data_IF_904377361842
#
_entry.id   IF_904377361842
#
_cell.length_a   1.000
_cell.length_b   1.000
_cell.length_c   1.000
_cell.angle_alpha   90.00
_cell.angle_beta   90.00
_cell.angle_gamma   90.00
#
_symmetry.space_group_name_H-M   'P 1'
#
loop_
_entity.id
_entity.type
_entity.pdbx_description
1 polymer ?
#
# COMPACT_ATOMS: atom_id res chain seq x y z
N UNK A 1 -4.49 -17.65 -3.87
CA UNK A 1 -3.67 -16.62 -3.87
C UNK A 1 -2.53 -16.35 -4.79
N UNK A 2 -2.86 -14.85 -5.46
CA UNK A 2 -1.84 -15.24 -6.97
C UNK A 2 -0.53 -14.10 -5.71
N UNK A 3 0.46 -13.76 -6.65
CA UNK A 3 1.66 -12.71 -6.03
C UNK A 3 2.22 -12.37 -7.62
N UNK A 4 2.21 -11.06 -7.27
CA UNK A 4 3.44 -9.86 -8.34
C UNK A 4 4.48 -9.48 -7.55
N UNK A 5 5.45 -9.80 -8.68
CA UNK A 5 6.85 -9.23 -8.18
C UNK A 5 8.03 -9.10 -9.58
N UNK A 6 8.72 -8.85 -9.00
CA UNK A 6 10.18 -9.06 -9.92
C UNK A 6 10.48 -10.81 -9.93
N UNK A 7 10.80 -11.04 -9.16
CA UNK A 7 11.42 -12.30 -8.98
C UNK A 7 10.11 -13.31 -8.16
N UNK A 8 10.41 -14.54 -8.85
CA UNK A 8 9.33 -15.26 -8.24
C UNK A 8 10.01 -16.76 -6.72
N UNK A 9 8.84 -16.85 -6.02
CA UNK A 9 9.18 -17.05 -4.81
C UNK A 9 9.80 -18.38 -4.93
N UNK A 10 10.47 -19.38 -4.33
CA UNK A 10 10.98 -20.65 -5.17
C UNK A 10 9.79 -21.38 -4.35
N UNK A 11 8.89 -20.82 -3.49
CA UNK A 11 7.43 -21.79 -2.69
C UNK A 11 6.29 -21.85 -4.04
N UNK A 12 6.24 -20.66 -4.77
CA UNK A 12 5.08 -20.65 -5.48
C UNK A 12 4.89 -21.26 -6.86
N UNK A 13 3.90 -21.90 -7.04
CA UNK A 13 3.41 -22.43 -8.29
C UNK A 13 3.51 -21.48 -8.80
N UNK A 14 4.41 -21.42 -10.21
CA UNK A 14 4.26 -20.48 -11.67
C UNK A 14 3.18 -20.12 -11.89
N UNK A 15 1.92 -21.13 -11.92
CA UNK A 15 0.36 -20.15 -12.80
C UNK A 15 -0.04 -19.23 -11.56
N UNK A 16 0.38 -19.46 -10.49
CA UNK A 16 0.02 -17.69 -9.28
C UNK A 16 1.27 -16.61 -9.29
N UNK A 17 1.95 -17.10 -9.73
CA UNK A 17 3.09 -15.49 -10.05
C UNK A 17 3.21 -14.88 -11.59
N UNK A 18 2.67 -13.65 -10.82
CA UNK A 18 3.21 -13.24 -12.46
C UNK A 18 4.59 -11.67 -12.47
N UNK A 19 5.24 -12.03 -13.17
CA UNK A 19 6.56 -11.29 -13.28
C UNK A 19 5.63 -9.90 -13.60
N UNK A 20 6.04 -8.50 -12.61
CA UNK A 20 6.20 -7.46 -13.27
C UNK A 20 7.03 -5.79 -12.34
N UNK A 21 6.89 -5.41 -12.97
CA UNK A 21 7.80 -4.14 -11.96
C UNK A 21 7.09 -2.87 -11.79
N UNK A 22 6.35 -3.59 -10.83
CA UNK A 22 4.66 -2.63 -10.39
C UNK A 22 5.39 -0.99 -10.36
N UNK A 23 6.67 -0.28 -10.45
CA UNK A 23 6.65 0.74 -10.56
C UNK A 23 6.88 1.71 -12.18
N UNK A 24 6.43 0.61 -12.81
CA UNK A 24 6.49 1.41 -14.54
C UNK A 24 5.67 0.58 -14.79
N UNK A 25 5.18 -1.04 -14.85
CA UNK A 25 4.17 -1.98 -15.39
C UNK A 25 3.00 -1.84 -14.82
N UNK A 26 1.96 -2.23 -15.28
CA UNK A 26 0.78 -2.33 -14.64
C UNK A 26 0.65 -3.72 -14.43
N UNK A 27 -0.09 -3.75 -12.76
CA UNK A 27 -0.43 -5.35 -12.23
C UNK A 27 -1.20 -6.25 -13.17
N UNK A 28 -0.96 -7.24 -13.55
CA UNK A 28 -1.09 -7.88 -14.88
C UNK A 28 -2.05 -9.10 -14.74
N UNK A 29 -3.30 -8.10 -14.30
CA UNK A 29 -4.76 -8.91 -14.17
C UNK A 29 -5.58 -8.00 -14.49
N UNK A 30 -7.02 -8.52 -14.53
CA UNK A 30 -7.83 -7.62 -15.42
C UNK A 30 -8.71 -7.43 -14.16
N UNK A 31 -9.42 -6.13 -14.71
CA UNK A 31 -10.29 -5.21 -13.93
C UNK A 31 -11.39 -5.88 -13.01
N UNK A 32 -11.63 -5.92 -11.10
CA UNK A 32 -12.41 -6.32 -10.33
C UNK A 32 -12.25 -7.61 -10.13
N UNK A 33 -10.76 -8.33 -10.23
CA UNK A 33 -10.32 -9.48 -10.37
C UNK A 33 -10.30 -10.40 -8.52
N UNK A 34 -9.63 -9.53 -8.41
CA UNK A 34 -9.10 -9.63 -6.52
C UNK A 34 -10.39 -9.19 -5.53
N UNK A 35 -10.49 -10.00 -4.69
CA UNK A 35 -11.21 -9.46 -3.01
C UNK A 35 -10.43 -8.73 -1.90
N UNK A 36 -8.88 -8.85 -2.35
CA UNK A 36 -7.97 -8.78 -1.56
C UNK A 36 -6.76 -8.12 -2.29
N UNK A 37 -5.96 -7.43 -2.16
CA UNK A 37 -4.87 -6.98 -2.43
C UNK A 37 -3.74 -6.87 -1.67
N UNK A 38 -2.65 -7.10 -1.40
CA UNK A 38 -1.56 -6.83 0.32
C UNK A 38 -0.11 -6.44 -0.43
N UNK A 39 0.36 -5.67 0.35
CA UNK A 39 1.76 -4.93 0.09
C UNK A 39 2.43 -4.81 1.26
N UNK A 40 3.74 -5.57 1.34
CA UNK A 40 4.03 -5.62 2.74
C UNK A 40 5.60 -5.56 2.26
N UNK A 41 6.21 -4.27 3.02
CA UNK A 41 7.44 -3.56 3.03
C UNK A 41 7.89 -3.23 1.27
N UNK A 42 6.71 -2.74 0.45
CA UNK A 42 6.87 -2.75 -0.89
C UNK A 42 6.36 -1.10 -1.15
N UNK A 43 5.54 -0.56 -0.63
CA UNK A 43 5.06 1.04 -1.26
C UNK A 43 6.22 2.04 -0.73
N UNK A 44 7.16 1.77 0.39
CA UNK A 44 8.50 3.02 0.39
C UNK A 44 9.67 2.61 -1.18
N UNK A 45 9.47 2.10 -1.50
CA UNK A 45 10.27 1.42 -2.94
C UNK A 45 9.73 1.74 -4.36
N UNK A 46 8.29 2.23 -3.69
CA UNK A 46 7.56 2.19 -5.13
C UNK A 46 8.20 4.14 -5.63
N UNK A 47 8.82 4.61 -6.81
CA UNK A 47 9.28 6.19 -6.93
C UNK A 47 8.10 7.23 -7.55
N UNK A 48 8.09 8.26 -6.15
CA UNK A 48 6.95 9.24 -6.51
C UNK A 48 7.23 9.66 -7.54
N UNK A 49 8.37 9.56 -7.81
CA UNK A 49 8.97 10.58 -9.69
C UNK A 49 9.28 10.14 -10.38
N UNK A 50 8.91 9.67 -11.67
CA UNK A 50 9.76 9.58 -12.56
C UNK A 50 9.88 10.29 -14.01
N UNK A 51 11.01 10.38 -15.22
CA UNK A 51 10.57 10.93 -16.36
C UNK A 51 9.72 10.15 -17.23
N UNK A 52 9.12 10.33 -18.05
CA UNK A 52 8.73 9.48 -18.84
C UNK A 52 9.79 9.60 -20.08
N UNK A 53 9.55 7.91 -20.92
CA UNK A 53 10.75 7.68 -21.84
C UNK A 53 11.16 8.38 -23.06
N UNK A 54 10.73 9.49 -23.16
CA UNK A 54 10.75 10.84 -24.39
C UNK A 54 11.99 11.80 -23.34
N UNK A 55 11.38 11.90 -21.86
CA UNK A 55 12.22 12.03 -21.08
C UNK A 55 11.69 13.71 -21.06
N UNK A 56 10.61 14.13 -21.43
CA UNK A 56 10.13 15.43 -21.23
C UNK A 56 8.93 15.44 -20.50
N UNK A 57 8.60 14.33 -20.01
CA UNK A 57 7.02 14.66 -19.36
C UNK A 57 7.91 13.94 -17.90
N UNK A 58 6.44 13.38 -16.97
CA UNK A 58 6.77 13.06 -15.62
C UNK A 58 5.44 12.29 -15.11
N UNK A 59 5.92 10.80 -15.03
CA UNK A 59 5.21 9.83 -14.29
C UNK A 59 5.24 10.01 -12.77
N UNK A 60 3.95 9.59 -12.33
CA UNK A 60 3.84 9.85 -10.95
C UNK A 60 3.46 8.11 -10.06
N UNK A 61 4.84 7.34 -10.61
CA UNK A 61 4.39 6.03 -10.14
C UNK A 61 3.38 5.47 -8.99
N UNK A 62 3.79 5.66 -8.44
CA UNK A 62 3.04 5.61 -6.68
C UNK A 62 1.96 5.67 -7.10
N UNK A 63 1.11 7.22 -7.18
CA UNK A 63 -0.07 7.63 -7.69
C UNK A 63 -0.66 5.86 -9.61
N UNK A 64 0.20 6.10 -10.11
CA UNK A 64 -0.17 5.08 -11.16
C UNK A 64 -0.56 3.37 -10.34
N UNK A 65 0.26 3.11 -9.14
CA UNK A 65 -0.06 2.20 -8.56
C UNK A 65 -0.92 1.87 -7.69
N UNK A 66 -1.60 3.34 -7.48
CA UNK A 66 -2.67 3.16 -6.57
C UNK A 66 -4.26 3.05 -7.41
N UNK A 67 -4.31 3.64 -8.59
CA UNK A 67 -4.56 3.40 -9.56
C UNK A 67 -5.21 2.04 -10.45
N UNK A 68 -3.90 1.55 -10.46
CA UNK A 68 -3.75 -0.07 -10.63
C UNK A 68 -4.58 -1.15 -9.55
N UNK A 69 -4.29 -0.98 -8.33
CA UNK A 69 -4.73 -1.45 -6.59
C UNK A 69 -6.07 -1.42 -7.04
N UNK A 70 -6.89 -0.11 -7.35
CA UNK A 70 -8.42 0.08 -7.19
C UNK A 70 -8.82 -0.74 -8.67
N UNK A 71 -8.32 -0.47 -9.42
CA UNK A 71 -8.61 -1.24 -11.03
C UNK A 71 -8.54 -2.37 -10.88
N UNK A 72 -7.55 -3.83 -10.22
CA UNK A 72 -7.56 -4.58 -10.02
C UNK A 72 -8.60 -5.31 -8.68
N UNK A 73 -9.09 -4.32 -7.54
CA UNK A 73 -9.76 -4.81 -6.79
C UNK A 73 -11.30 -5.08 -7.18
N UNK A 74 -12.13 -5.30 -6.88
CA UNK A 74 -13.91 -5.37 -6.73
C UNK A 74 -14.20 -4.15 -5.93
N UNK A 75 -15.48 -4.35 -6.02
CA UNK A 75 -16.52 -3.20 -5.57
C UNK A 75 -16.15 -3.45 -3.97
N UNK A 76 -16.19 -3.15 -2.73
CA UNK A 76 -16.16 -3.67 -1.54
C UNK A 76 -14.71 -4.16 -1.10
N UNK A 77 -13.73 -4.59 -2.14
CA UNK A 77 -12.29 -5.18 -2.21
C UNK A 77 -11.63 -4.56 -1.20
N UNK A 78 -10.70 -5.46 -0.34
CA UNK A 78 -9.79 -4.84 0.37
C UNK A 78 -8.63 -4.17 -0.35
N UNK A 79 -7.79 -3.51 0.17
CA UNK A 79 -6.09 -3.10 -0.08
C UNK A 79 -5.93 -2.87 1.43
N UNK A 80 -4.93 -3.90 1.71
CA UNK A 80 -3.89 -3.94 2.84
C UNK A 80 -2.55 -3.90 2.74
N UNK A 81 -1.84 -2.58 3.55
CA UNK A 81 -0.43 -2.47 3.19
C UNK A 81 0.52 -2.22 4.57
N UNK A 82 1.40 -2.69 4.98
CA UNK A 82 2.40 -2.82 5.96
C UNK A 82 3.68 -1.94 5.24
N UNK A 83 4.03 -0.66 5.74
CA UNK A 83 5.12 0.41 4.90
C UNK A 83 6.22 1.11 6.62
N UNK A 84 7.38 1.04 6.49
CA UNK A 84 7.39 1.87 7.28
C UNK A 84 7.11 3.33 7.20
N UNK A 85 7.43 4.03 7.95
CA UNK A 85 6.74 5.48 8.04
C UNK A 85 7.13 6.65 8.58
N UNK A 86 7.67 7.66 8.08
CA UNK A 86 7.81 8.75 8.86
C UNK A 86 6.79 9.06 10.10
N UNK A 87 7.90 10.06 11.49
CA UNK A 87 8.67 9.93 11.96
C UNK A 87 9.85 9.23 12.14
N UNK A 88 9.59 7.99 11.39
CA UNK A 88 10.66 6.85 12.23
C UNK A 88 11.36 6.74 11.20
N UNK A 89 13.09 6.57 12.00
CA UNK A 89 14.38 6.12 11.64
C UNK A 89 14.45 5.00 10.38
N UNK A 90 13.54 3.67 10.57
CA UNK A 90 13.70 2.98 10.17
C UNK A 90 12.66 3.14 8.59
N UNK A 91 12.35 4.36 8.06
CA UNK A 91 12.30 4.70 6.91
C UNK A 91 13.15 5.06 6.27
N UNK A 92 14.55 5.16 6.69
CA UNK A 92 15.86 5.49 5.98
C UNK A 92 16.83 4.38 6.17
N UNK A 93 17.13 3.33 6.77
CA UNK A 93 17.51 2.45 7.13
C UNK A 93 17.82 1.24 5.97
N UNK A 94 16.93 1.35 4.95
CA UNK A 94 17.49 0.96 3.59
C UNK A 94 17.29 1.78 2.60
N UNK A 95 18.65 1.84 1.87
CA UNK A 95 19.01 2.39 1.20
C UNK A 95 18.21 2.83 -0.15
N UNK A 96 17.20 1.57 -0.45
CA UNK A 96 15.99 1.49 -1.57
C UNK A 96 14.28 2.22 -1.66
N UNK A 97 14.63 2.72 0.04
CA UNK A 97 13.40 3.73 0.28
C UNK A 97 13.33 4.84 -0.74
N UNK A 98 12.58 5.09 -1.13
CA UNK A 98 12.55 6.66 -2.17
C UNK A 98 11.23 6.92 -2.11
N UNK A 99 10.25 6.50 -1.45
CA UNK A 99 8.87 6.46 -1.23
C UNK A 99 8.82 6.92 0.51
N UNK A 100 8.94 8.09 1.21
CA UNK A 100 8.88 8.33 2.45
C UNK A 100 7.21 8.69 2.35
N UNK A 101 6.22 7.34 3.71
CA UNK A 101 5.31 7.67 3.83
C UNK A 101 4.94 8.52 5.43
N UNK A 102 3.97 8.62 5.21
CA UNK A 102 3.48 9.28 6.41
C UNK A 102 2.02 8.82 6.74
N UNK A 103 1.41 9.42 7.87
CA UNK A 103 0.34 8.83 8.27
C UNK A 103 -0.55 10.03 7.15
N UNK A 104 -0.32 10.98 7.04
CA UNK A 104 -1.22 11.47 6.33
C UNK A 104 -0.97 11.36 4.74
N UNK A 105 0.01 10.25 4.48
CA UNK A 105 0.01 9.93 2.93
C UNK A 105 -1.46 9.26 2.57
N UNK A 106 -2.12 8.63 3.44
CA UNK A 106 -3.06 7.78 3.17
C UNK A 106 -4.35 8.37 3.01
N UNK A 107 -4.66 9.60 3.54
CA UNK A 107 -5.98 10.35 3.47
C UNK A 107 -5.92 11.17 2.19
N UNK A 108 -5.07 11.16 1.02
CA UNK A 108 -4.51 11.41 -0.18
C UNK A 108 -5.34 10.72 -1.10
N UNK A 109 -5.63 9.34 -1.07
CA UNK A 109 -6.48 8.21 -1.51
C UNK A 109 -7.97 7.83 -0.78
N UNK A 110 -8.13 8.63 0.30
CA UNK A 110 -9.45 8.06 0.37
C UNK A 110 -10.05 8.94 0.69
N UNK A 111 -11.30 9.08 0.82
CA UNK A 111 -12.87 9.57 1.08
C UNK A 111 -13.41 9.56 -0.40
N UNK A 112 -14.45 10.67 -0.59
CA UNK A 112 -15.42 11.22 -1.42
C UNK A 112 -14.50 11.82 -2.68
N UNK A 113 -13.54 12.76 -2.01
CA UNK A 113 -13.02 13.60 -3.39
C UNK A 113 -11.63 13.31 -2.92
N UNK A 114 -10.62 12.19 -3.06
CA UNK A 114 -9.79 11.76 -2.72
C UNK A 114 -8.04 13.10 -3.61
N UNK A 115 -7.57 13.66 -2.37
CA UNK A 115 -6.71 14.62 -2.71
C UNK A 115 -5.60 14.58 -3.95
N UNK A 116 -5.23 12.70 -4.62
CA UNK A 116 -4.24 12.20 -5.01
C UNK A 116 -5.09 12.81 -6.72
N UNK A 117 -6.45 13.05 -6.84
CA UNK A 117 -6.96 13.42 -7.99
C UNK A 117 -6.30 14.22 -9.08
N UNK A 118 -5.90 15.58 -7.94
CA UNK A 118 -4.92 16.53 -9.02
C UNK A 118 -4.03 16.23 -9.73
N UNK A 119 -3.45 14.40 -9.08
CA UNK A 119 -2.26 14.30 -9.82
C UNK A 119 -2.60 12.79 -10.77
N UNK A 120 -3.80 12.60 -10.96
CA UNK A 120 -3.92 11.34 -11.75
C UNK A 120 -4.91 10.04 -11.50
N UNK A 121 -5.04 10.83 -9.77
CA UNK A 121 -5.53 9.36 -9.04
C UNK A 121 -6.94 9.07 -9.45
N UNK A 122 -7.52 8.04 -10.21
CA UNK A 122 -9.24 7.78 -10.65
C UNK A 122 -9.81 7.39 -9.45
N UNK A 123 -9.38 6.80 -8.70
CA UNK A 123 -10.01 5.58 -7.98
C UNK A 123 -10.81 6.48 -6.52
N UNK A 124 -11.48 5.88 -5.65
CA UNK A 124 -11.67 6.23 -4.45
C UNK A 124 -11.45 4.90 -3.59
N UNK A 125 -10.87 4.95 -1.79
CA UNK A 125 -11.17 4.19 -1.27
C UNK A 125 -12.01 4.75 0.32
N UNK A 126 -11.91 4.07 0.94
CA UNK A 126 -12.72 4.37 2.02
C UNK A 126 -11.74 3.51 3.29
N UNK A 127 -11.33 4.35 3.89
CA UNK A 127 -9.86 4.51 4.93
C UNK A 127 -10.76 3.43 6.33
N UNK A 128 -10.77 2.13 6.49
CA UNK A 128 -10.95 1.61 7.59
C UNK A 128 -9.71 1.10 8.80
N UNK A 129 -8.84 1.33 8.22
CA UNK A 129 -7.69 1.55 9.50
C UNK A 129 -6.32 2.28 8.50
N UNK A 130 -5.83 3.19 9.58
CA UNK A 130 -4.53 3.81 9.33
C UNK A 130 -3.73 3.98 10.55
N UNK A 131 -2.97 3.07 11.16
CA UNK A 131 -2.72 2.93 11.94
C UNK A 131 -1.25 2.56 12.37
N UNK A 132 -0.12 2.91 13.67
CA UNK A 132 1.10 2.86 13.87
C UNK A 132 0.78 1.30 13.99
N UNK A 133 1.88 0.18 13.69
CA UNK A 133 1.99 -1.12 13.92
C UNK A 133 3.65 -1.70 14.40
N UNK A 134 3.68 -2.91 14.96
CA UNK A 134 4.67 -3.39 14.69
C UNK A 134 5.04 -4.58 13.35
N UNK A 135 6.22 -3.95 12.69
CA UNK A 135 5.82 -4.94 11.65
C UNK A 135 5.51 -6.34 11.29
N UNK A 136 5.79 -7.30 12.61
CA UNK A 136 5.37 -8.54 12.90
C UNK A 136 4.11 -9.02 13.19
N UNK A 137 3.31 -7.97 14.39
CA UNK A 137 1.74 -7.89 14.44
C UNK A 137 0.91 -7.32 12.85
N UNK A 138 1.60 -6.93 12.58
CA UNK A 138 0.88 -5.89 11.20
C UNK A 138 0.52 -7.14 10.36
N UNK A 139 1.17 -8.20 9.61
CA UNK A 139 0.85 -8.98 8.75
C UNK A 139 -0.03 -10.12 9.38
N UNK A 140 -0.29 -10.19 10.58
CA UNK A 140 -1.40 -10.83 10.85
C UNK A 140 -2.92 -10.17 11.10
N UNK A 141 -4.27 -11.15 10.68
CA UNK A 141 -5.40 -10.45 10.93
C UNK A 141 -5.70 -9.34 11.78
N UNK A 142 -6.46 -8.54 12.02
CA UNK A 142 -6.82 -7.75 13.61
C UNK A 142 -7.64 -9.10 14.05
N UNK A 143 -7.02 -9.11 15.16
CA UNK A 143 -7.64 -9.79 16.51
C UNK A 143 -8.03 -8.97 17.11
N UNK A 144 -9.02 -8.78 17.53
CA UNK A 144 -9.56 -8.38 19.18
C UNK A 144 -8.79 -7.79 20.02
N UNK A 145 -8.34 -6.70 20.43
CA UNK A 145 -7.02 -6.25 21.11
C UNK A 145 -7.47 -5.96 22.45
N UNK A 146 -7.07 -6.62 23.40
CA UNK A 146 -7.71 -6.78 25.04
C UNK A 146 -7.03 -5.77 25.41
N UNK A 147 -7.45 -4.88 26.46
CA UNK A 147 -7.14 -3.50 27.32
C UNK A 147 -5.68 -3.60 27.56
N UNK A 148 -5.01 -4.84 27.99
CA UNK A 148 -3.23 -5.28 28.28
C UNK A 148 -2.68 -4.52 27.06
N UNK A 149 -3.24 -4.98 25.66
CA UNK A 149 -2.33 -4.97 24.35
C UNK A 149 -2.88 -3.47 23.99
N UNK A 150 -3.92 -2.99 24.23
CA UNK A 150 -4.13 -1.38 23.88
C UNK A 150 -2.92 -0.83 24.84
N UNK A 151 -2.55 -1.04 26.12
CA UNK A 151 -1.78 -0.19 26.96
C UNK A 151 -0.37 -0.25 26.38
N UNK A 152 -0.05 -2.07 26.15
CA UNK A 152 1.47 -1.87 25.62
C UNK A 152 1.49 -1.01 24.25
N UNK A 153 0.48 -1.19 23.50
CA UNK A 153 1.03 -0.60 21.87
C UNK A 153 1.23 0.65 22.44
N UNK A 154 -0.25 1.94 22.93
CA UNK A 154 0.16 2.85 24.04
C UNK A 154 1.49 3.82 24.00
N UNK A 155 1.94 2.69 25.34
CA UNK A 155 3.29 2.62 25.93
C UNK A 155 4.69 2.72 24.86
N UNK A 156 4.41 1.59 23.53
CA UNK A 156 5.15 1.62 22.87
C UNK A 156 5.25 2.45 22.07
N UNK A 157 3.86 3.00 21.52
CA UNK A 157 3.96 4.28 20.31
C UNK A 157 4.11 5.72 21.04
N UNK A 158 4.49 5.98 22.43
CA UNK A 158 5.01 6.62 22.89
C UNK A 158 6.53 7.08 23.19
N UNK A 159 7.32 6.04 23.48
CA UNK A 159 9.05 5.67 23.48
C UNK A 159 9.43 5.38 21.63
N UNK A 160 8.54 5.28 20.81
CA UNK A 160 8.80 5.33 19.21
C UNK A 160 9.10 3.51 18.95
N UNK A 161 8.59 2.95 19.70
CA UNK A 161 8.72 1.50 19.17
C UNK A 161 7.60 0.89 18.62
N UNK A 162 7.19 1.41 17.46
CA UNK A 162 6.32 1.68 16.54
C UNK A 162 6.75 1.84 15.08
N UNK A 163 7.24 1.34 13.98
CA UNK A 163 8.33 1.50 13.34
C UNK A 163 7.26 2.19 12.02
N UNK A 164 6.21 0.93 11.74
CA UNK A 164 5.42 0.65 10.45
C UNK A 164 3.95 1.08 10.70
N UNK A 165 3.27 1.59 9.81
CA UNK A 165 2.15 2.04 9.64
C UNK A 165 0.98 0.94 8.62
N UNK A 166 -0.19 0.41 9.44
CA UNK A 166 -1.18 -0.49 8.48
C UNK A 166 -1.98 0.07 8.03
N UNK A 167 -2.24 -0.27 6.65
CA UNK A 167 -3.30 1.27 6.08
C UNK A 167 -4.31 -0.66 5.54
N UNK A 168 -5.61 -0.18 5.70
CA UNK A 168 -7.04 -1.29 5.54
C UNK A 168 -7.53 -0.31 4.77
N UNK A 169 -7.88 -0.15 3.42
CA UNK A 169 -9.02 0.86 3.08
C UNK A 169 -9.75 -0.37 1.77
N UNK A 170 -11.21 -0.04 1.90
CA UNK A 170 -12.03 0.02 0.99
C UNK A 170 -12.66 -0.32 -0.10
N UNK A 171 -12.37 -0.61 -1.45
CA UNK A 171 -12.62 0.18 -2.77
C UNK A 171 -13.63 0.47 -3.16
N UNK A 172 -13.67 1.92 -3.43
CA UNK A 172 -15.09 2.57 -3.84
C UNK A 172 -15.12 2.39 -4.99
N UNK A 173 -16.32 1.72 -5.95
CA UNK A 173 -16.79 1.56 -7.53
C UNK A 173 -18.10 1.93 -7.32
N UNK A 174 -18.29 2.37 -8.09
CA UNK A 174 -20.01 2.45 -8.51
C UNK A 174 -20.41 1.03 -8.80
N UNK A 175 -21.23 0.39 -8.58
CA UNK A 175 -21.61 -0.91 -9.42
C UNK A 175 -22.25 -0.77 -10.60
N UNK A 176 -22.03 -1.70 -11.46
CA UNK A 176 -22.16 -1.50 -12.76
C UNK A 176 -23.59 -1.48 -13.09
#
# INVERSE_FOLDING_TARGET
>A
MHAVDLFAPDSMAAHLFRRANLSIEPIPHVDSFFNSVSAFDFLEHVPRLLPTADGLGTRLPFVELMNQIHRVLKPGGLFYAVTPAYPRPEVFHDPTHVNVITRGTASYFCGPEPGARMYGFMGAFEMLRNEWALHPEALSPAVPVTLLRRFKRWRRARVGGLSHLAWEFACIKSSP
#
